data_IF_104938783513
#
_entry.id   IF_104938783513
#
_cell.length_a   1.000
_cell.length_b   1.000
_cell.length_c   1.000
_cell.angle_alpha   90.00
_cell.angle_beta   90.00
_cell.angle_gamma   90.00
#
_symmetry.space_group_name_H-M   'P 1'
#
loop_
_entity.id
_entity.type
_entity.pdbx_description
1 polymer ?
#
# COMPACT_ATOMS: atom_id res chain seq x y z
N UNK A 1 15.80 22.77 -23.81
CA UNK A 1 15.02 22.06 -24.63
C UNK A 1 15.52 21.25 -26.16
N UNK A 2 15.04 20.31 -26.97
CA UNK A 2 16.00 19.27 -27.86
C UNK A 2 14.82 19.51 -29.16
N UNK A 3 15.64 19.59 -30.35
CA UNK A 3 14.64 19.90 -31.19
C UNK A 3 14.78 18.50 -31.76
N UNK A 4 13.84 17.83 -32.23
CA UNK A 4 13.79 16.20 -32.95
C UNK A 4 12.94 16.07 -34.30
N UNK A 5 13.91 15.92 -35.20
CA UNK A 5 13.04 15.62 -36.61
C UNK A 5 12.86 13.90 -36.29
N UNK A 6 11.47 13.84 -36.47
CA UNK A 6 10.98 12.44 -36.64
C UNK A 6 10.20 11.96 -37.81
N UNK A 7 10.59 10.78 -38.25
CA UNK A 7 9.88 10.38 -39.41
C UNK A 7 9.05 8.98 -38.92
N UNK A 8 7.33 9.28 -39.58
CA UNK A 8 6.43 8.10 -38.98
C UNK A 8 6.87 7.09 -40.56
N UNK A 9 7.11 5.84 -40.14
CA UNK A 9 7.10 4.96 -41.68
C UNK A 9 5.90 4.69 -42.05
N UNK A 10 4.64 4.71 -41.35
CA UNK A 10 3.52 3.99 -41.65
C UNK A 10 3.02 5.00 -42.11
N UNK A 11 3.32 6.50 -41.92
CA UNK A 11 2.34 7.48 -42.92
C UNK A 11 3.13 8.31 -43.98
N UNK A 12 4.94 8.20 -43.85
CA UNK A 12 5.62 9.00 -44.45
C UNK A 12 5.97 10.46 -44.20
N UNK A 13 5.02 10.53 -43.11
CA UNK A 13 5.50 11.95 -42.54
C UNK A 13 6.15 12.09 -41.84
N UNK A 14 7.12 13.10 -42.27
CA UNK A 14 8.17 13.89 -41.33
C UNK A 14 7.42 14.99 -40.88
N UNK A 15 7.92 15.63 -39.70
CA UNK A 15 7.87 16.42 -38.46
C UNK A 15 8.72 16.90 -37.82
N UNK A 16 9.04 17.97 -37.29
CA UNK A 16 10.24 18.45 -35.84
C UNK A 16 9.09 18.92 -34.74
N UNK A 17 9.51 17.87 -33.56
CA UNK A 17 9.10 18.61 -32.40
C UNK A 17 10.20 18.79 -31.40
N UNK A 18 9.95 19.79 -30.75
CA UNK A 18 11.08 20.41 -29.61
C UNK A 18 10.32 19.50 -28.45
N UNK A 19 10.80 18.92 -27.71
CA UNK A 19 11.04 18.49 -26.44
C UNK A 19 11.92 18.98 -25.10
N UNK A 20 11.53 18.90 -24.22
CA UNK A 20 12.13 18.86 -22.84
C UNK A 20 12.62 17.56 -22.34
N UNK A 21 14.08 17.70 -22.09
CA UNK A 21 14.64 16.70 -21.24
C UNK A 21 14.25 17.06 -20.04
N UNK A 22 14.20 15.49 -19.28
CA UNK A 22 13.98 14.92 -17.78
C UNK A 22 15.08 14.37 -17.37
N UNK A 23 14.82 14.48 -16.22
CA UNK A 23 16.21 13.74 -15.47
C UNK A 23 15.23 12.00 -15.23
N UNK A 24 16.14 10.88 -14.90
CA UNK A 24 15.80 9.77 -14.63
C UNK A 24 15.00 9.33 -13.61
N UNK A 25 14.79 10.33 -12.50
CA UNK A 25 13.99 10.41 -11.81
C UNK A 25 13.12 11.09 -12.00
N UNK A 26 12.44 12.00 -12.64
CA UNK A 26 11.19 12.54 -13.77
C UNK A 26 10.40 11.25 -14.44
N UNK A 27 11.62 10.86 -14.99
CA UNK A 27 11.09 9.43 -15.82
C UNK A 27 10.71 8.32 -15.47
N UNK A 28 11.12 7.77 -13.53
CA UNK A 28 10.87 6.72 -13.42
C UNK A 28 9.22 7.24 -12.66
N UNK A 29 9.37 8.55 -12.03
CA UNK A 29 7.98 8.65 -11.72
C UNK A 29 6.75 9.46 -12.50
N UNK A 30 7.09 9.19 -14.14
CA UNK A 30 6.23 9.12 -14.91
C UNK A 30 6.03 7.65 -15.08
N UNK A 31 6.74 6.77 -15.53
CA UNK A 31 6.75 5.29 -15.55
C UNK A 31 5.74 4.69 -14.14
N UNK A 32 6.09 5.79 -13.44
CA UNK A 32 5.24 5.10 -12.16
C UNK A 32 3.97 5.44 -11.78
N UNK A 33 3.71 6.26 -12.48
CA UNK A 33 2.21 6.93 -12.49
C UNK A 33 1.58 6.18 -13.19
N UNK A 34 1.85 6.30 -14.74
CA UNK A 34 1.41 5.35 -15.98
C UNK A 34 1.12 3.72 -15.29
N UNK A 35 2.28 3.34 -15.08
CA UNK A 35 1.25 2.15 -14.11
C UNK A 35 0.20 1.89 -12.94
N UNK A 36 0.61 2.85 -12.40
CA UNK A 36 -0.63 2.79 -11.07
C UNK A 36 -1.89 3.35 -12.10
N UNK A 37 -1.92 4.29 -12.78
CA UNK A 37 -2.91 4.52 -13.56
C UNK A 37 -3.77 3.63 -14.75
N UNK A 38 -2.78 2.84 -14.86
CA UNK A 38 -3.43 1.80 -16.06
C UNK A 38 -3.80 0.39 -15.17
N UNK A 39 -3.35 0.27 -13.54
CA UNK A 39 -3.33 -0.84 -12.93
C UNK A 39 -4.99 -0.37 -12.60
N UNK A 40 -5.38 0.98 -12.19
CA UNK A 40 -6.70 1.62 -11.73
C UNK A 40 -7.95 1.33 -12.76
N UNK A 41 -7.55 1.42 -13.81
CA UNK A 41 -7.73 1.55 -15.31
C UNK A 41 -8.38 -0.14 -15.33
N UNK A 42 -7.48 -0.61 -15.40
CA UNK A 42 -8.16 -2.35 -15.53
C UNK A 42 -9.22 -2.88 -14.37
N UNK A 43 -9.12 -2.42 -13.39
CA UNK A 43 -10.05 -3.00 -12.22
C UNK A 43 -11.21 -2.19 -12.22
N UNK A 44 -11.16 -1.12 -12.81
CA UNK A 44 -12.43 0.06 -12.60
C UNK A 44 -13.25 -0.83 -13.95
N UNK A 45 -12.47 -1.27 -15.21
CA UNK A 45 -12.85 -1.85 -15.77
C UNK A 45 -13.66 -3.19 -15.58
N UNK A 46 -12.90 -4.18 -15.44
CA UNK A 46 -13.30 -5.23 -14.49
C UNK A 46 -14.71 -5.79 -13.63
N UNK A 47 -14.45 -4.43 -13.10
CA UNK A 47 -15.20 -4.21 -11.86
C UNK A 47 -16.24 -3.52 -12.41
N UNK A 48 -16.49 -2.82 -13.62
CA UNK A 48 -17.87 -1.93 -14.24
C UNK A 48 -17.86 -0.55 -13.01
N UNK A 49 -16.40 -0.35 -12.58
CA UNK A 49 -16.86 0.93 -11.96
C UNK A 49 -16.84 0.86 -10.45
N UNK A 50 -17.49 -0.95 -9.85
CA UNK A 50 -17.69 -0.86 -8.53
C UNK A 50 -16.96 -0.98 -7.44
N UNK A 51 -15.47 -1.32 -7.85
CA UNK A 51 -14.60 -1.65 -7.36
C UNK A 51 -13.26 -0.25 -7.36
N UNK A 52 -12.93 0.19 -6.30
CA UNK A 52 -11.55 1.02 -6.10
C UNK A 52 -9.94 0.75 -6.18
N UNK A 53 -8.99 0.95 -6.83
CA UNK A 53 -7.67 0.72 -6.59
C UNK A 53 -6.91 1.84 -5.84
N UNK A 54 -6.08 1.54 -5.19
CA UNK A 54 -5.01 2.69 -4.36
C UNK A 54 -3.95 1.79 -4.87
N UNK A 55 -2.46 2.69 -4.90
CA UNK A 55 -1.27 1.65 -4.13
C UNK A 55 -0.62 2.98 -3.18
N UNK A 56 -0.19 1.75 -2.50
CA UNK A 56 0.82 2.41 -1.85
C UNK A 56 2.24 2.57 -2.01
N UNK A 57 3.15 3.66 -2.98
CA UNK A 57 4.56 3.63 -3.21
C UNK A 57 5.32 3.69 -1.64
N UNK A 58 5.23 3.50 -1.03
CA UNK A 58 5.96 3.74 0.27
C UNK A 58 5.30 3.80 1.61
N UNK A 59 6.37 3.42 2.58
CA UNK A 59 5.80 3.29 4.22
C UNK A 59 5.71 4.70 4.66
N UNK A 60 5.42 5.62 4.17
CA UNK A 60 5.69 7.29 4.63
C UNK A 60 4.58 7.99 4.17
N UNK A 61 4.60 9.27 4.92
CA UNK A 61 3.52 10.11 5.18
C UNK A 61 3.36 10.68 4.11
N UNK A 62 4.21 11.22 3.45
CA UNK A 62 2.89 11.43 1.72
C UNK A 62 2.58 10.30 1.23
N UNK A 63 3.13 9.34 0.85
CA UNK A 63 2.21 8.06 0.43
C UNK A 63 1.08 7.93 1.50
N UNK A 64 0.88 7.82 2.62
CA UNK A 64 -0.15 8.37 3.59
C UNK A 64 -1.67 9.12 2.90
N UNK A 65 -1.16 10.14 2.69
CA UNK A 65 -1.58 11.41 2.60
C UNK A 65 -2.05 11.02 1.31
N UNK A 66 -1.58 10.74 -0.05
CA UNK A 66 -1.94 10.54 -1.24
C UNK A 66 -3.28 8.94 -1.11
N UNK A 67 -2.93 7.94 -0.22
CA UNK A 67 -3.44 6.92 -0.12
C UNK A 67 -5.33 7.44 0.73
N UNK A 68 -4.85 8.16 1.85
CA UNK A 68 -5.98 8.54 2.92
C UNK A 68 -6.96 9.46 1.58
N UNK A 69 -6.58 10.59 0.86
CA UNK A 69 -7.20 11.30 -0.37
C UNK A 69 -8.03 10.56 -1.07
N UNK A 70 -7.23 9.16 -1.98
CA UNK A 70 -7.71 8.52 -2.79
C UNK A 70 -8.86 7.52 -2.04
N UNK A 71 -8.70 6.90 -1.24
CA UNK A 71 -9.94 6.25 -0.46
C UNK A 71 -10.99 6.57 -0.11
N UNK A 72 -10.65 8.05 0.75
CA UNK A 72 -12.13 8.88 0.96
C UNK A 72 -12.72 9.52 0.09
N UNK A 73 -11.69 10.13 -0.99
CA UNK A 73 -12.17 10.81 -1.88
C UNK A 73 -12.80 10.30 -3.17
N UNK A 74 -11.64 10.02 -4.21
CA UNK A 74 -12.21 9.06 -5.25
C UNK A 74 -12.96 7.62 -5.03
N UNK A 75 -12.20 6.80 -4.17
CA UNK A 75 -12.82 6.20 -3.91
C UNK A 75 -14.37 5.73 -2.82
N UNK A 76 -14.66 6.86 -2.37
CA UNK A 76 -15.48 6.79 -1.40
C UNK A 76 -17.02 6.06 -1.81
N UNK A 77 -17.20 6.05 -2.94
CA UNK A 77 -18.57 5.87 -3.64
C UNK A 77 -18.23 4.13 -3.96
N UNK A 78 -17.39 3.55 -3.99
CA UNK A 78 -16.84 2.67 -4.38
C UNK A 78 -17.52 1.64 -3.51
N UNK A 79 -17.78 -0.03 -3.93
CA UNK A 79 -18.40 -0.83 -3.14
C UNK A 79 -17.10 -1.63 -2.09
N UNK A 80 -15.93 -1.68 -2.62
CA UNK A 80 -14.81 -2.05 -2.52
C UNK A 80 -13.48 -1.73 -2.96
N UNK A 81 -12.71 -1.95 -2.18
CA UNK A 81 -11.66 -1.40 -2.75
C UNK A 81 -9.97 -2.42 -2.54
N UNK A 82 -9.09 -2.22 -3.35
CA UNK A 82 -8.13 -2.65 -3.18
C UNK A 82 -6.66 -1.94 -3.14
N UNK A 83 -6.21 -2.10 -2.13
CA UNK A 83 -4.64 -1.75 -1.73
C UNK A 83 -3.55 -2.60 -2.07
N UNK A 84 -2.72 -1.65 -3.14
CA UNK A 84 -1.97 -2.34 -3.85
C UNK A 84 -0.65 -2.11 -3.21
N UNK A 85 0.10 -3.11 -2.33
CA UNK A 85 1.72 -2.54 -1.10
C UNK A 85 2.50 -3.40 -2.27
N UNK A 86 2.30 -3.92 -3.72
CA UNK A 86 3.72 -4.60 -4.43
C UNK A 86 4.47 -3.47 -4.60
N UNK A 87 6.02 -4.19 -4.53
CA UNK A 87 6.86 -3.21 -4.94
C UNK A 87 7.06 -2.11 -3.97
N UNK A 88 7.00 -2.45 -2.70
CA UNK A 88 6.92 -1.47 -1.66
C UNK A 88 8.55 -1.48 -0.55
N UNK A 89 9.14 -0.77 -0.53
CA UNK A 89 10.56 -0.58 0.15
C UNK A 89 10.44 -0.69 1.83
N UNK A 90 9.25 -0.27 1.81
CA UNK A 90 8.98 -0.34 3.48
C UNK A 90 9.11 0.99 3.92
N UNK A 91 9.16 1.29 5.27
CA UNK A 91 8.99 3.02 5.88
C UNK A 91 8.59 2.51 7.51
N UNK A 92 7.62 3.37 7.82
CA UNK A 92 6.88 3.34 8.93
C UNK A 92 5.43 3.11 8.81
N UNK A 93 4.03 2.68 7.85
CA UNK A 93 3.17 3.46 8.24
C UNK A 93 2.11 2.08 8.64
N UNK A 94 2.45 0.93 8.94
CA UNK A 94 1.42 0.10 9.00
C UNK A 94 0.19 0.20 9.69
N UNK A 95 0.44 1.13 10.75
CA UNK A 95 -0.56 1.18 11.50
C UNK A 95 -1.30 2.28 11.58
N UNK A 96 -0.94 3.36 10.56
CA UNK A 96 -1.96 4.66 10.07
C UNK A 96 -3.15 3.65 8.58
N UNK A 97 -2.06 2.74 8.13
CA UNK A 97 -3.18 2.18 7.02
C UNK A 97 -3.95 0.82 7.51
N UNK A 98 -3.67 0.45 8.67
CA UNK A 98 -4.58 -0.67 9.36
C UNK A 98 -5.90 0.13 10.15
N UNK A 99 -5.31 1.45 10.72
CA UNK A 99 -6.31 2.38 11.51
C UNK A 99 -7.33 2.86 10.35
N UNK A 100 -6.61 3.53 8.95
CA UNK A 100 -7.83 3.91 7.53
C UNK A 100 -8.81 2.78 7.39
N UNK A 101 -7.88 1.38 7.26
CA UNK A 101 -8.90 0.64 6.71
C UNK A 101 -9.81 -0.33 7.82
N UNK A 102 -9.95 -0.39 9.21
CA UNK A 102 -10.44 -1.03 9.95
C UNK A 102 -11.75 -0.53 10.73
N UNK A 103 -12.24 0.47 9.66
CA UNK A 103 -12.99 1.16 9.83
C UNK A 103 -14.47 0.07 10.11
N UNK A 104 -15.30 0.21 11.26
CA UNK A 104 -16.40 -0.08 11.62
C UNK A 104 -17.55 0.96 11.72
N UNK A 105 -18.99 0.86 11.36
CA UNK A 105 -19.71 2.32 11.24
C UNK A 105 -20.83 1.83 12.82
N UNK A 106 -20.90 2.90 13.15
CA UNK A 106 -21.44 3.04 14.92
C UNK A 106 -22.32 3.77 14.94
N UNK A 107 -22.73 4.98 13.64
CA UNK A 107 -23.30 6.02 13.77
C UNK A 107 -24.17 6.38 11.96
N UNK A 108 -25.38 6.24 11.56
CA UNK A 108 -25.86 7.00 10.37
C UNK A 108 -26.16 8.20 10.64
N UNK A 109 -26.15 9.19 9.78
CA UNK A 109 -26.74 10.48 9.45
C UNK A 109 -28.12 10.48 8.77
N UNK A 110 -29.42 10.59 8.75
CA UNK A 110 -30.84 10.37 8.17
C UNK A 110 -31.53 11.54 8.45
N UNK A 111 -30.41 12.50 8.23
CA UNK A 111 -31.79 13.82 8.29
C UNK A 111 -33.16 13.66 7.18
N UNK A 112 -34.63 13.68 8.05
CA UNK A 112 -35.56 13.76 7.05
C UNK A 112 -36.07 12.65 5.91
N UNK A 113 -35.22 11.58 6.67
CA UNK A 113 -35.09 10.48 5.59
C UNK A 113 -33.97 10.34 4.87
N UNK A 114 -33.16 11.03 4.22
CA UNK A 114 -32.29 11.15 3.58
C UNK A 114 -30.85 10.75 4.04
N UNK A 115 -30.31 9.68 3.67
CA UNK A 115 -28.93 9.50 3.89
C UNK A 115 -27.73 10.23 3.77
N UNK A 116 -27.04 11.07 4.66
CA UNK A 116 -25.79 11.64 4.51
C UNK A 116 -24.84 11.39 4.78
N UNK A 117 -24.34 10.15 5.11
CA UNK A 117 -23.02 9.82 5.95
C UNK A 117 -23.21 8.99 6.66
N UNK A 118 -22.00 8.27 7.39
CA UNK A 118 -22.22 7.60 8.76
C UNK A 118 -20.78 8.31 9.38
N UNK A 119 -20.55 7.41 10.82
CA UNK A 119 -19.02 7.53 11.38
C UNK A 119 -18.38 6.23 11.38
N UNK A 120 -17.37 6.22 11.65
CA UNK A 120 -16.04 7.59 11.00
C UNK A 120 -16.00 8.24 10.24
N UNK A 121 -16.34 9.10 9.96
CA UNK A 121 -15.76 9.55 8.30
C UNK A 121 -14.22 9.29 7.64
N UNK A 122 -13.44 9.05 8.63
CA UNK A 122 -12.38 9.30 8.41
C UNK A 122 -11.51 7.59 8.49
N UNK A 123 -12.53 6.75 8.28
CA UNK A 123 -12.01 5.03 8.23
C UNK A 123 -12.70 4.56 6.92
N UNK A 124 -12.19 3.92 6.21
CA UNK A 124 -13.00 2.86 5.08
C UNK A 124 -14.18 2.13 6.03
N UNK A 125 -15.16 1.74 5.47
CA UNK A 125 -15.92 1.33 6.27
C UNK A 125 -16.45 0.19 5.52
N UNK A 126 -15.27 -0.13 3.82
CA UNK A 126 -16.79 -1.36 3.33
C UNK A 126 -15.38 -2.54 3.17
N UNK A 127 -15.56 -3.76 2.16
CA UNK A 127 -14.47 -4.85 2.19
C UNK A 127 -12.97 -4.12 1.55
N UNK A 128 -12.05 -4.64 1.74
CA UNK A 128 -10.85 -4.25 1.35
C UNK A 128 -10.17 -5.60 0.88
N UNK A 129 -9.21 -5.27 0.08
CA UNK A 129 -8.32 -6.69 0.37
C UNK A 129 -6.76 -5.81 -0.17
N UNK A 130 -5.63 -6.44 0.25
CA UNK A 130 -4.19 -6.18 -0.36
C UNK A 130 -3.71 -7.05 -1.05
N UNK A 131 -2.96 -6.49 -2.24
CA UNK A 131 -1.72 -7.04 -2.93
C UNK A 131 -0.14 -6.75 -2.48
N UNK A 132 -0.08 -8.26 -2.44
CA UNK A 132 1.49 -8.21 -1.80
C UNK A 132 2.00 -8.77 -2.76
N UNK A 133 3.67 -9.06 -3.04
CA UNK A 133 4.52 -9.60 -3.50
C UNK A 133 5.56 -9.82 -2.85
N UNK A 134 6.65 -11.15 -3.47
CA UNK A 134 7.77 -10.93 -2.88
C UNK A 134 8.82 -9.82 -2.86
N UNK A 135 8.83 -8.99 -3.33
CA UNK A 135 9.47 -7.49 -3.50
C UNK A 135 9.41 -7.03 -2.36
N UNK A 136 7.89 -6.72 -1.35
CA UNK A 136 7.87 -6.08 -0.52
C UNK A 136 9.18 -6.17 0.87
N UNK A 137 9.50 -5.08 1.34
CA UNK A 137 10.59 -4.77 2.17
C UNK A 137 10.08 -4.80 3.52
N UNK A 138 10.45 -4.67 4.55
CA UNK A 138 10.62 -3.65 5.72
C UNK A 138 8.76 -3.53 6.72
N UNK A 139 8.97 -2.55 6.55
CA UNK A 139 7.15 -2.37 6.64
C UNK A 139 6.29 -2.71 5.81
N UNK A 140 6.71 -2.91 5.05
CA UNK A 140 5.89 -2.99 3.31
C UNK A 140 5.26 -4.56 3.91
N UNK A 141 6.28 -5.50 4.45
CA UNK A 141 6.28 -7.07 5.10
C UNK A 141 5.36 -7.09 5.82
N UNK A 142 5.12 -6.24 7.07
CA UNK A 142 4.63 -6.01 8.36
C UNK A 142 3.04 -5.85 8.02
N UNK A 143 2.89 -4.49 7.54
CA UNK A 143 1.54 -4.59 7.38
C UNK A 143 0.54 -5.03 6.65
N UNK A 144 0.94 -6.18 6.20
CA UNK A 144 -0.32 -7.11 5.77
C UNK A 144 -0.21 -8.60 6.70
N UNK A 145 0.75 -8.35 7.87
CA UNK A 145 0.95 -9.22 8.92
C UNK A 145 -0.16 -8.83 9.77
N UNK A 146 -0.01 -7.07 10.33
CA UNK A 146 -1.19 -6.74 10.99
C UNK A 146 -2.87 -7.01 10.50
N UNK A 147 -2.53 -6.58 8.91
CA UNK A 147 -4.02 -6.03 8.39
C UNK A 147 -4.71 -7.64 8.31
N UNK A 148 -3.67 -9.13 8.55
CA UNK A 148 -4.27 -10.05 8.71
C UNK A 148 -4.82 -10.85 10.07
N UNK A 149 -4.11 -10.28 11.10
CA UNK A 149 -3.81 -10.46 12.14
C UNK A 149 -5.69 -9.78 12.88
N UNK A 150 -5.67 -8.24 12.57
CA UNK A 150 -6.75 -7.78 12.52
C UNK A 150 -8.14 -8.32 12.01
N UNK A 151 -7.78 -9.04 10.99
CA UNK A 151 -8.98 -9.59 10.27
C UNK A 151 -9.50 -8.57 9.36
N UNK A 152 -9.09 -7.42 8.73
CA UNK A 152 -9.29 -6.39 8.05
C UNK A 152 -10.61 -6.97 6.60
N UNK A 153 -9.42 -7.42 6.24
CA UNK A 153 -9.32 -8.56 4.81
C UNK A 153 -8.82 -9.81 4.16
N UNK A 154 -8.63 -9.69 3.12
CA UNK A 154 -7.57 -10.78 2.25
C UNK A 154 -6.71 -10.21 1.92
N UNK A 155 -5.68 -10.80 2.19
CA UNK A 155 -4.44 -10.99 1.42
C UNK A 155 -4.06 -11.93 0.08
N UNK A 156 -3.78 -10.65 -0.94
CA UNK A 156 -3.61 -11.89 -2.54
C UNK A 156 -2.55 -11.22 -3.28
N UNK A 157 -2.09 -12.61 -3.94
CA UNK A 157 -0.45 -12.31 -4.75
C UNK A 157 0.51 -13.12 -4.13
N UNK A 158 1.64 -12.95 -3.95
CA UNK A 158 3.10 -13.91 -3.92
C UNK A 158 3.29 -13.37 -2.61
N UNK A 159 3.65 -14.96 -1.54
CA UNK A 159 4.28 -14.77 -0.01
C UNK A 159 5.16 -13.55 -0.04
N UNK A 160 5.09 -13.03 0.83
CA UNK A 160 6.46 -11.57 1.33
C UNK A 160 7.66 -12.61 2.14
N UNK A 161 8.71 -12.55 1.21
CA UNK A 161 9.52 -13.30 2.34
C UNK A 161 10.32 -12.52 3.34
N UNK A 162 10.23 -13.34 4.48
CA UNK A 162 10.58 -12.94 5.92
C UNK A 162 11.74 -12.06 6.12
N UNK A 163 12.05 -11.09 5.83
CA UNK A 163 12.95 -10.28 6.08
C UNK A 163 12.92 -8.73 6.94
N UNK A 164 12.30 -9.29 7.68
CA UNK A 164 12.07 -8.18 8.96
C UNK A 164 13.60 -8.02 9.70
N UNK A 165 14.94 -7.61 9.60
CA UNK A 165 15.20 -6.91 9.75
C UNK A 165 15.25 -5.38 10.82
N UNK A 166 13.94 -5.37 11.53
CA UNK A 166 13.49 -4.35 12.17
C UNK A 166 14.47 -4.02 13.28
N UNK A 167 15.56 -3.56 12.81
CA UNK A 167 16.43 -2.73 14.25
C UNK A 167 15.16 -1.25 14.43
N UNK A 168 14.73 -1.50 15.72
CA UNK A 168 14.20 -0.48 15.92
C UNK A 168 15.45 0.35 16.72
N UNK A 169 15.45 1.74 15.35
CA UNK A 169 16.12 2.49 16.03
C UNK A 169 15.09 3.72 16.96
N UNK A 170 14.72 3.43 17.94
CA UNK A 170 14.32 4.19 19.34
C UNK A 170 14.61 4.07 20.74
N UNK A 171 15.05 4.51 21.47
CA UNK A 171 15.76 4.59 23.06
C UNK A 171 15.03 3.04 23.44
N UNK A 172 15.89 2.68 23.93
CA UNK A 172 14.71 1.47 24.38
C UNK A 172 14.13 1.76 26.27
N UNK A 173 12.58 1.68 26.10
CA UNK A 173 12.43 1.34 26.82
C UNK A 173 11.60 0.43 27.46
N UNK A 174 12.69 -0.43 27.91
CA UNK A 174 11.78 -1.89 28.68
C UNK A 174 11.01 -2.61 28.23
N UNK A 175 11.47 -3.01 27.08
CA UNK A 175 10.82 -4.69 26.85
C UNK A 175 11.51 -4.67 25.28
N UNK A 176 12.83 -4.95 24.87
CA UNK A 176 13.19 -5.63 23.52
C UNK A 176 12.01 -7.07 23.03
N UNK A 177 11.29 -6.90 22.45
CA UNK A 177 10.48 -7.47 21.42
C UNK A 177 11.12 -7.93 20.33
N UNK A 178 12.18 -8.95 20.10
CA UNK A 178 12.74 -9.10 18.41
C UNK A 178 11.69 -9.78 17.93
N UNK A 179 10.94 -9.50 16.79
CA UNK A 179 10.10 -10.33 15.93
C UNK A 179 11.23 -11.11 15.15
N UNK A 180 11.77 -12.45 15.56
CA UNK A 180 12.54 -13.07 14.33
C UNK A 180 11.10 -14.09 13.45
N UNK A 181 11.04 -13.80 11.88
CA UNK A 181 10.98 -14.67 11.03
C UNK A 181 11.65 -15.96 11.08
N UNK A 182 11.13 -17.01 11.31
CA UNK A 182 11.32 -18.36 10.60
C UNK A 182 11.09 -18.85 9.53
N UNK A 183 11.43 -18.70 8.25
CA UNK A 183 11.48 -19.87 6.98
C UNK A 183 11.49 -21.03 7.37
N UNK A 184 10.24 -21.48 7.75
CA UNK A 184 9.27 -23.01 7.96
C UNK A 184 9.03 -23.27 6.72
N UNK A 185 9.72 -24.75 5.67
CA UNK A 185 9.21 -24.93 4.68
C UNK A 185 7.17 -25.23 4.99
N UNK A 186 6.66 -25.28 3.54
CA UNK A 186 5.59 -25.49 3.11
C UNK A 186 4.43 -25.88 3.49
N UNK A 187 4.28 -25.25 4.70
CA UNK A 187 3.32 -25.21 6.12
C UNK A 187 3.25 -23.63 6.47
N UNK A 188 2.27 -22.73 6.05
CA UNK A 188 1.64 -21.89 7.28
C UNK A 188 2.70 -21.12 7.98
N UNK A 189 3.19 -19.84 7.84
CA UNK A 189 3.95 -18.98 8.37
C UNK A 189 3.77 -19.25 10.16
N UNK A 190 4.46 -19.47 10.69
CA UNK A 190 4.42 -19.28 12.36
C UNK A 190 5.52 -18.14 12.87
N UNK A 191 4.71 -17.12 13.60
CA UNK A 191 5.02 -16.18 14.28
C UNK A 191 5.57 -16.28 15.46
N UNK A 192 7.31 -16.15 15.65
CA UNK A 192 7.53 -16.49 16.65
C UNK A 192 8.19 -15.56 17.64
N UNK A 193 7.13 -14.95 18.82
CA UNK A 193 7.84 -13.69 19.27
C UNK A 193 9.36 -14.37 20.59
N UNK A 194 10.06 -13.99 19.89
CA UNK A 194 11.42 -14.19 20.82
C UNK A 194 11.43 -13.61 22.00
N UNK A 195 11.25 -13.82 23.16
CA UNK A 195 11.68 -13.47 24.15
C UNK A 195 12.90 -13.17 24.59
N UNK A 196 14.07 -12.25 24.63
CA UNK A 196 15.55 -12.74 24.98
C UNK A 196 15.18 -12.87 26.71
N UNK A 197 15.90 -13.97 27.40
CA UNK A 197 15.47 -14.18 29.02
C UNK A 197 17.10 -13.37 28.79
N UNK A 198 17.42 -12.00 29.92
CA UNK A 198 18.10 -11.62 30.72
C UNK A 198 19.32 -12.99 31.21
N UNK A 199 20.23 -12.82 30.28
CA UNK A 199 21.06 -13.77 30.85
C UNK A 199 21.91 -12.75 31.91
N UNK A 200 21.80 -13.29 33.07
CA UNK A 200 22.49 -12.36 34.39
C UNK A 200 23.69 -13.36 34.41
N UNK A 201 24.74 -12.47 33.88
CA UNK A 201 26.09 -13.37 34.12
C UNK A 201 26.76 -12.79 35.07
N UNK A 202 26.89 -13.68 35.90
CA UNK A 202 27.61 -13.09 37.41
C UNK A 202 29.11 -13.34 37.36
N UNK A 203 29.67 -12.04 37.36
CA UNK A 203 31.50 -12.04 38.07
C UNK A 203 30.67 -10.73 38.45
#
# INVERSE_FOLDING_TARGET
KVLLAIYNPATGKRFDITIKAISTGEQSNLLYKRWVERCRNIVDKLSEGRIGYVHVKGMDSQSFREVYSEVLGRCRNKEAIIVDTRHNGGGWLHDDLATLLSGKEYQRFVPRGQYIGSDPFNKWLKPSCVLVCEDNYSNAHGFPWVYKELKIGKLIGAPVPGHNDCRMVGKPNRSEHCVRYSSGGLHGYAWTICRKSPTFSRH
#
